data_IF_597701366659
#
_entry.id   IF_597701366659
#
_cell.length_a   1.000
_cell.length_b   1.000
_cell.length_c   1.000
_cell.angle_alpha   90.00
_cell.angle_beta   90.00
_cell.angle_gamma   90.00
#
_symmetry.space_group_name_H-M   'P 1'
#
loop_
_entity.id
_entity.type
_entity.pdbx_description
1 polymer ?
#
# COMPACT_ATOMS: atom_id res chain seq x y z
N UNK A 1 21.39 10.31 25.78
CA UNK A 1 21.52 10.26 24.40
C UNK A 1 21.02 11.67 24.06
N UNK A 2 21.97 12.45 23.30
CA UNK A 2 22.17 13.83 22.98
C UNK A 2 20.84 14.10 22.01
N UNK A 3 20.38 15.11 22.04
CA UNK A 3 18.69 15.50 20.99
C UNK A 3 19.47 15.48 19.19
N UNK A 4 20.65 15.82 19.11
CA UNK A 4 21.01 15.33 17.96
C UNK A 4 21.46 13.84 17.48
N UNK A 5 22.07 13.21 18.53
CA UNK A 5 22.39 11.42 17.93
C UNK A 5 20.76 11.10 17.88
N UNK A 6 19.99 11.11 18.41
CA UNK A 6 18.26 10.81 18.93
C UNK A 6 17.84 10.80 17.69
N UNK A 7 18.13 11.87 16.78
CA UNK A 7 17.66 12.48 15.49
C UNK A 7 18.58 11.69 14.18
N UNK A 8 19.70 11.71 13.86
CA UNK A 8 20.24 10.85 12.92
C UNK A 8 20.22 9.60 13.16
N UNK A 9 19.99 8.78 14.46
CA UNK A 9 19.70 7.63 14.61
C UNK A 9 18.51 7.14 13.95
N UNK A 10 17.41 8.04 14.83
CA UNK A 10 15.95 7.67 13.98
C UNK A 10 16.20 8.18 12.61
N UNK A 11 16.86 8.86 11.97
CA UNK A 11 16.78 8.64 10.08
C UNK A 11 17.49 7.34 9.91
N UNK A 12 19.10 7.06 10.12
CA UNK A 12 18.90 6.03 9.78
C UNK A 12 18.40 5.00 9.98
N UNK A 13 17.92 3.97 11.19
CA UNK A 13 16.64 3.39 11.06
C UNK A 13 15.45 3.28 9.94
N UNK A 14 14.73 4.37 9.96
CA UNK A 14 13.84 4.70 8.71
C UNK A 14 14.37 4.25 7.61
N UNK A 15 15.71 4.66 7.01
CA UNK A 15 16.37 4.46 5.97
C UNK A 15 16.45 3.11 5.49
N UNK A 16 17.40 2.41 6.80
CA UNK A 16 17.59 0.76 6.75
C UNK A 16 16.18 0.01 6.60
N UNK A 17 15.26 0.55 7.45
CA UNK A 17 14.09 -0.58 7.15
C UNK A 17 13.53 -0.23 5.88
N UNK A 18 13.55 0.87 4.90
CA UNK A 18 13.35 1.55 3.48
C UNK A 18 14.19 0.76 2.57
N UNK A 19 15.56 0.29 2.93
CA UNK A 19 16.07 -0.61 1.89
C UNK A 19 16.00 -2.32 2.32
N UNK A 20 15.64 -2.52 3.52
CA UNK A 20 15.47 -4.21 3.96
C UNK A 20 13.40 -4.51 3.50
N UNK A 21 13.05 -3.54 3.54
CA UNK A 21 11.57 -4.15 3.43
C UNK A 21 11.20 -4.76 1.93
N UNK A 22 11.63 -4.34 0.99
CA UNK A 22 11.41 -4.56 -0.41
C UNK A 22 12.81 -6.01 -0.71
N UNK A 23 13.39 -6.72 0.24
CA UNK A 23 14.75 -7.62 -0.20
C UNK A 23 12.99 -8.79 -0.39
N UNK A 24 14.05 -9.60 -1.23
CA UNK A 24 13.53 -11.10 -1.40
C UNK A 24 12.25 -10.29 -2.41
N UNK A 25 11.92 -9.74 -3.24
CA UNK A 25 10.60 -9.53 -4.08
C UNK A 25 9.50 -9.19 -3.14
N UNK A 26 9.61 -8.15 -2.10
CA UNK A 26 8.53 -7.71 -1.68
C UNK A 26 7.92 -8.65 -0.66
N UNK A 27 8.60 -9.62 -0.63
CA UNK A 27 7.69 -11.10 0.06
C UNK A 27 7.17 -11.01 1.68
N UNK A 28 7.49 -9.84 2.39
CA UNK A 28 6.97 -8.98 3.60
C UNK A 28 5.31 -9.16 3.21
N UNK A 29 4.97 -8.48 2.28
CA UNK A 29 4.34 -7.42 2.29
C UNK A 29 3.29 -8.40 1.95
N UNK A 30 3.62 -9.44 0.18
CA UNK A 30 2.87 -10.31 0.52
C UNK A 30 2.69 -11.24 1.75
N UNK A 31 3.37 -11.78 2.50
CA UNK A 31 3.18 -12.74 3.20
C UNK A 31 1.62 -11.94 3.84
N UNK A 32 2.33 -10.78 4.51
CA UNK A 32 1.18 -9.88 5.29
C UNK A 32 -0.70 -9.69 4.55
N UNK A 33 -0.30 -9.12 3.74
CA UNK A 33 -1.44 -8.37 2.69
C UNK A 33 -2.04 -9.56 1.83
N UNK A 34 -1.48 -10.76 1.09
CA UNK A 34 -2.24 -11.68 0.62
C UNK A 34 -3.56 -12.19 1.20
N UNK A 35 -3.27 -12.82 2.07
CA UNK A 35 -4.41 -13.10 2.98
C UNK A 35 -5.44 -12.23 3.63
N UNK A 36 -4.73 -11.15 4.07
CA UNK A 36 -5.91 -10.05 4.34
C UNK A 36 -6.87 -9.56 2.66
N UNK A 37 -6.01 -9.42 2.00
CA UNK A 37 -6.94 -9.50 0.27
C UNK A 37 -7.88 -10.13 0.13
N UNK A 38 -7.51 -11.39 -0.10
CA UNK A 38 -7.78 -12.46 -0.01
C UNK A 38 -9.22 -12.88 0.54
N UNK A 39 -9.04 -12.82 1.98
CA UNK A 39 -10.53 -12.01 2.85
C UNK A 39 -11.40 -11.94 2.82
N UNK A 40 -10.81 -10.22 2.64
CA UNK A 40 -11.16 -8.94 2.43
C UNK A 40 -12.47 -9.04 1.23
N UNK A 41 -11.79 -9.30 0.31
CA UNK A 41 -12.36 -9.63 -1.28
C UNK A 41 -13.39 -10.74 -1.37
N UNK A 42 -12.97 -12.15 -0.84
CA UNK A 42 -14.28 -13.04 -0.23
C UNK A 42 -15.23 -12.31 0.28
N UNK A 43 -14.78 -11.61 1.24
CA UNK A 43 -16.13 -11.03 2.18
C UNK A 43 -17.45 -9.97 1.20
N UNK A 44 -15.87 -9.34 0.67
CA UNK A 44 -17.43 -8.33 -0.75
C UNK A 44 -18.34 -9.12 -1.63
N UNK A 45 -17.65 -10.19 -2.53
CA UNK A 45 -18.02 -10.61 -3.34
C UNK A 45 -19.14 -12.06 -2.59
N UNK A 46 -19.01 -12.40 -1.30
CA UNK A 46 -19.81 -13.21 -0.55
C UNK A 46 -21.37 -12.44 -0.36
N UNK A 47 -21.37 -11.33 -0.58
CA UNK A 47 -22.65 -10.43 -0.70
C UNK A 47 -23.39 -10.60 -1.13
N UNK A 48 -22.89 -10.41 -2.64
CA UNK A 48 -23.86 -10.89 -3.90
C UNK A 48 -23.73 -12.11 -4.48
N UNK A 49 -22.90 -13.29 -4.26
CA UNK A 49 -22.46 -14.16 -4.85
C UNK A 49 -22.11 -15.29 -3.86
N UNK A 50 -22.86 -16.62 -3.96
CA UNK A 50 -22.68 -17.48 -3.16
C UNK A 50 -21.33 -18.05 -3.86
N UNK A 51 -19.85 -17.91 -2.76
CA UNK A 51 -18.95 -17.95 -2.89
C UNK A 51 -17.98 -19.26 -2.24
N UNK A 52 -17.30 -19.94 -2.89
CA UNK A 52 -15.84 -20.39 -2.12
C UNK A 52 -15.04 -19.90 -1.98
N UNK A 53 -14.26 -20.85 -1.13
CA UNK A 53 -12.63 -20.23 -1.11
C UNK A 53 -12.12 -21.48 -0.98
N UNK A 54 -10.90 -21.91 -2.18
CA UNK A 54 -10.12 -23.28 -1.76
C UNK A 54 -9.00 -22.82 -2.06
N UNK A 55 -7.55 -22.36 -1.35
CA UNK A 55 -6.36 -21.96 -1.45
C UNK A 55 -6.42 -20.20 -1.94
N UNK A 56 -6.07 -20.04 -3.02
CA UNK A 56 -5.81 -18.87 -3.38
C UNK A 56 -6.62 -18.64 -4.49
N UNK A 57 -7.51 -19.34 -4.47
CA UNK A 57 -8.93 -19.54 -5.56
C UNK A 57 -10.11 -19.28 -5.03
N UNK A 58 -10.79 -18.02 -5.63
CA UNK A 58 -12.25 -17.48 -5.37
C UNK A 58 -12.93 -18.34 -6.61
N UNK A 59 -14.12 -18.89 -6.24
CA UNK A 59 -14.87 -19.76 -6.84
C UNK A 59 -16.79 -18.79 -7.01
N UNK A 60 -16.97 -18.50 -8.12
CA UNK A 60 -18.45 -18.00 -7.74
C UNK A 60 -19.19 -18.26 -9.01
N UNK A 61 -20.25 -19.21 -9.01
CA UNK A 61 -20.75 -19.63 -10.45
C UNK A 61 -19.94 -20.70 -11.01
N UNK A 62 -19.93 -20.37 -12.32
CA UNK A 62 -18.71 -20.59 -13.02
C UNK A 62 -17.53 -20.31 -13.08
N UNK A 63 -17.19 -19.05 -12.30
CA UNK A 63 -16.08 -18.23 -12.56
C UNK A 63 -14.73 -18.36 -11.25
N UNK A 64 -13.76 -17.94 -11.73
CA UNK A 64 -13.09 -18.45 -10.91
C UNK A 64 -11.42 -17.34 -10.87
N UNK A 65 -11.61 -16.56 -9.69
CA UNK A 65 -10.26 -15.72 -9.52
C UNK A 65 -9.27 -16.11 -8.90
N UNK A 66 -8.20 -16.58 -9.48
CA UNK A 66 -6.77 -16.74 -8.36
C UNK A 66 -6.65 -15.41 -8.28
N UNK A 67 -5.60 -15.41 -6.87
CA UNK A 67 -5.33 -14.31 -5.93
C UNK A 67 -3.42 -14.15 -6.51
N UNK A 68 -3.30 -13.75 -7.69
CA UNK A 68 -1.69 -13.44 -8.13
C UNK A 68 -1.41 -11.97 -7.11
N UNK A 69 -0.05 -12.08 -7.31
CA UNK A 69 0.67 -10.59 -6.58
C UNK A 69 0.13 -9.32 -7.16
N UNK A 70 -0.51 -9.37 -8.33
CA UNK A 70 -1.08 -7.84 -8.90
C UNK A 70 -2.34 -7.68 -8.44
N UNK A 71 -3.32 -8.95 -7.74
CA UNK A 71 -3.98 -9.20 -7.15
C UNK A 71 -3.94 -8.01 -5.75
N UNK A 72 -2.64 -8.62 -5.09
CA UNK A 72 -2.03 -7.61 -4.01
C UNK A 72 -1.87 -6.85 -3.84
N UNK A 73 -0.93 -6.32 -4.86
CA UNK A 73 -0.25 -5.12 -5.03
C UNK A 73 0.81 -4.42 -4.24
N UNK A 74 1.41 -5.44 -3.98
CA UNK A 74 2.46 -5.23 -2.70
C UNK A 74 3.78 -3.86 -2.98
N UNK A 75 3.85 -3.69 -4.81
CA UNK A 75 4.64 -2.39 -4.52
C UNK A 75 4.12 -1.34 -4.34
N UNK A 76 2.48 -1.04 -4.76
CA UNK A 76 1.99 -0.16 -3.49
C UNK A 76 1.87 0.12 -2.14
N UNK A 77 1.56 -1.14 -1.34
CA UNK A 77 2.04 -0.74 -0.11
C UNK A 77 3.34 -0.83 -0.21
N UNK A 78 4.68 -0.94 -0.49
CA UNK A 78 5.62 -0.64 -0.47
C UNK A 78 5.83 0.95 -0.46
N UNK A 79 5.62 1.35 -1.25
CA UNK A 79 5.48 2.63 -2.02
C UNK A 79 5.00 3.67 -0.96
N UNK A 80 3.54 3.32 -0.23
CA UNK A 80 2.99 4.09 1.06
C UNK A 80 4.12 3.93 1.99
N UNK A 81 4.60 2.96 2.18
CA UNK A 81 5.62 2.44 3.28
C UNK A 81 6.84 3.62 3.16
N UNK A 82 7.76 4.01 1.93
CA UNK A 82 8.63 5.12 1.57
C UNK A 82 7.79 6.48 1.84
N UNK A 83 6.79 6.58 1.45
CA UNK A 83 6.13 7.96 1.63
C UNK A 83 6.12 8.42 3.15
N UNK A 84 5.25 7.69 4.13
CA UNK A 84 5.13 7.72 5.29
C UNK A 84 6.84 7.59 6.10
N UNK A 85 7.79 6.59 5.66
CA UNK A 85 8.90 6.64 6.43
C UNK A 85 10.13 7.82 6.12
N UNK A 86 10.05 7.99 4.63
CA UNK A 86 10.72 9.11 4.08
C UNK A 86 10.27 10.54 4.67
N UNK A 87 9.11 10.79 5.31
CA UNK A 87 8.38 12.22 5.52
C UNK A 87 9.13 12.21 7.25
N UNK A 88 9.46 13.42 7.48
CA UNK A 88 10.40 13.93 8.25
C UNK A 88 9.22 14.84 9.51
N UNK A 89 9.65 14.89 10.42
CA UNK A 89 9.13 15.62 11.72
C UNK A 89 7.35 14.73 11.76
N UNK A 90 7.44 13.40 12.11
CA UNK A 90 6.15 13.18 12.12
C UNK A 90 6.35 12.47 13.56
N UNK A 91 5.73 12.70 14.74
CA UNK A 91 5.62 11.89 15.85
C UNK A 91 5.74 9.82 15.66
N UNK A 92 6.60 9.62 16.31
CA UNK A 92 6.25 8.03 16.17
C UNK A 92 4.54 7.35 15.86
N UNK A 93 3.87 7.63 16.91
CA UNK A 93 2.63 7.64 17.34
C UNK A 93 1.43 7.98 16.57
N UNK A 94 1.99 9.29 15.65
CA UNK A 94 1.27 9.64 14.64
C UNK A 94 1.85 8.86 13.27
N UNK A 95 2.91 8.57 13.12
CA UNK A 95 3.75 7.44 11.89
C UNK A 95 2.78 6.49 11.76
N UNK A 96 3.01 5.79 13.07
CA UNK A 96 2.09 4.99 13.02
C UNK A 96 0.60 4.37 12.60
N UNK A 97 -0.11 5.28 12.88
CA UNK A 97 -1.70 5.69 12.78
C UNK A 97 -1.22 5.91 11.28
N UNK A 98 -0.62 7.18 10.59
CA UNK A 98 -0.61 6.90 9.52
C UNK A 98 -0.09 5.95 8.36
N UNK A 99 1.04 5.12 9.00
CA UNK A 99 1.09 3.91 8.24
C UNK A 99 0.14 2.83 7.87
N UNK A 100 -0.52 2.93 9.60
CA UNK A 100 -1.60 1.26 9.49
C UNK A 100 -2.99 2.15 8.79
N UNK A 101 -2.97 3.83 8.93
CA UNK A 101 -4.30 4.00 7.93
C UNK A 101 -4.35 4.18 6.66
N UNK A 102 -3.00 4.75 5.86
CA UNK A 102 -2.58 4.61 4.64
C UNK A 102 -2.91 2.80 4.11
N UNK A 103 -2.18 1.47 4.96
CA UNK A 103 -2.73 0.09 4.28
C UNK A 103 -3.80 0.03 4.33
N UNK A 104 -4.84 0.22 5.64
CA UNK A 104 -6.27 -0.21 5.83
C UNK A 104 -6.94 0.45 4.28
N UNK A 105 -6.91 1.89 4.02
CA UNK A 105 -7.07 2.42 3.07
C UNK A 105 -6.70 2.24 1.59
N UNK A 106 -5.74 1.85 1.27
CA UNK A 106 -5.46 0.64 0.14
C UNK A 106 -5.89 -0.69 0.12
N UNK A 107 -6.00 -1.16 1.31
CA UNK A 107 -6.34 -2.96 1.55
C UNK A 107 -7.86 -2.61 1.08
N UNK A 108 -8.80 -1.69 1.69
CA UNK A 108 -10.12 -1.79 1.27
C UNK A 108 -10.51 -1.27 -0.57
N UNK A 109 -9.44 0.00 -1.18
CA UNK A 109 -9.91 0.14 -2.16
C UNK A 109 -9.42 -1.01 -2.96
N UNK A 110 -8.75 -1.74 -2.85
CA UNK A 110 -7.94 -2.99 -3.55
C UNK A 110 -8.51 -4.20 -3.85
N UNK A 111 -9.40 -4.39 -2.36
CA UNK A 111 -10.47 -5.11 -2.05
C UNK A 111 -11.77 -5.15 -2.97
N UNK A 112 -11.89 -3.31 -2.87
CA UNK A 112 -13.47 -3.16 -4.24
C UNK A 112 -13.01 -3.24 -5.24
N UNK A 113 -11.59 -2.95 -5.80
CA UNK A 113 -10.81 -3.23 -7.32
C UNK A 113 -11.55 -4.82 -7.56
N UNK A 114 -11.13 -5.79 -6.87
CA UNK A 114 -11.13 -6.85 -7.07
C UNK A 114 -12.87 -7.28 -7.22
N UNK A 115 -13.32 -6.74 -5.95
CA UNK A 115 -14.91 -7.07 -6.07
C UNK A 115 -15.51 -6.37 -7.54
N UNK A 116 -15.07 -5.42 -8.00
CA UNK A 116 -16.05 -4.84 -9.20
C UNK A 116 -15.73 -6.00 -10.15
N UNK A 117 -14.24 -5.77 -10.34
CA UNK A 117 -12.86 -7.17 -11.85
C UNK A 117 -14.11 -8.42 -11.64
N UNK A 118 -14.54 -9.15 -10.35
CA UNK A 118 -15.47 -10.29 -10.37
C UNK A 118 -16.77 -9.96 -10.77
N UNK A 119 -17.79 -8.65 -10.83
CA UNK A 119 -18.85 -8.43 -11.18
C UNK A 119 -18.99 -8.44 -12.81
N UNK A 120 -17.33 -7.61 -13.32
CA UNK A 120 -17.42 -7.94 -14.75
C UNK A 120 -17.21 -8.98 -15.11
N UNK A 121 -16.36 -10.20 -14.60
CA UNK A 121 -15.85 -10.83 -15.38
C UNK A 121 -17.27 -12.50 -15.45
N UNK A 122 -18.66 -11.60 -14.74
CA UNK A 122 -20.24 -12.36 -14.81
C UNK A 122 -20.92 -12.05 -16.05
N UNK A 123 -20.55 -10.56 -16.61
CA UNK A 123 -20.86 -9.96 -18.07
C UNK A 123 -20.06 -10.40 -19.01
N UNK A 124 -18.51 -10.01 -18.97
CA UNK A 124 -18.16 -10.50 -20.12
C UNK A 124 -16.47 -10.62 -19.88
N UNK A 125 -15.80 -11.38 -20.65
CA UNK A 125 -14.35 -11.69 -20.51
C UNK A 125 -13.45 -10.61 -21.36
N UNK A 126 -13.73 -10.19 -21.84
CA UNK A 126 -13.34 -9.22 -23.28
C UNK A 126 -13.28 -7.89 -22.12
N UNK A 127 -14.03 -7.19 -21.83
CA UNK A 127 -14.16 -6.26 -20.91
C UNK A 127 -13.43 -6.18 -19.43
N UNK A 128 -13.44 -7.40 -18.91
CA UNK A 128 -12.25 -7.84 -17.39
C UNK A 128 -10.73 -7.68 -18.27
N UNK A 129 -10.51 -8.49 -19.01
CA UNK A 129 -9.02 -8.14 -19.38
C UNK A 129 -8.99 -6.82 -19.73
N UNK A 130 -9.10 -5.70 -20.26
CA UNK A 130 -8.72 -4.52 -20.67
C UNK A 130 -9.28 -3.85 -19.57
N UNK A 131 -10.45 -3.88 -18.42
CA UNK A 131 -10.04 -3.15 -17.17
C UNK A 131 -9.47 -3.86 -16.29
N UNK A 132 -9.21 -5.05 -16.12
CA UNK A 132 -7.77 -5.26 -15.02
C UNK A 132 -6.63 -5.16 -15.57
N UNK A 133 -6.78 -4.65 -16.70
CA UNK A 133 -5.12 -4.21 -16.63
C UNK A 133 -5.07 -2.36 -16.75
N UNK A 134 -6.32 -1.74 -17.21
CA UNK A 134 -6.28 -0.23 -16.65
C UNK A 134 -6.43 -0.09 -15.35
N UNK A 135 -6.83 -1.03 -14.60
CA UNK A 135 -6.80 -0.71 -12.66
C UNK A 135 -5.49 -1.16 -12.35
N UNK A 136 -4.99 -2.10 -12.94
CA UNK A 136 -3.42 -2.63 -12.53
C UNK A 136 -2.63 -1.22 -12.96
N UNK A 137 -2.68 -0.77 -13.94
CA UNK A 137 -1.04 0.13 -13.75
C UNK A 137 -1.49 1.66 -13.63
N UNK A 138 -2.83 2.01 -14.10
CA UNK A 138 -3.25 3.20 -13.95
C UNK A 138 -3.97 3.33 -12.62
N UNK A 139 -4.80 3.09 -11.83
CA UNK A 139 -5.45 3.10 -10.80
C UNK A 139 -4.83 2.85 -9.76
N UNK A 140 -3.81 1.44 -9.53
CA UNK A 140 -3.21 1.34 -8.65
C UNK A 140 -1.82 2.53 -8.37
N UNK A 141 -1.67 3.46 -8.96
CA UNK A 141 -0.26 4.13 -8.89
C UNK A 141 -1.32 5.86 -8.53
N UNK A 142 -2.35 5.73 -9.10
CA UNK A 142 -3.85 6.81 -8.57
C UNK A 142 -4.54 6.80 -6.92
N UNK A 143 -4.85 5.60 -7.10
CA UNK A 143 -4.53 5.56 -5.60
C UNK A 143 -3.90 5.36 -4.11
N UNK A 144 -2.61 4.83 -4.54
CA UNK A 144 -1.29 5.58 -3.96
C UNK A 144 -1.28 7.11 -3.86
N UNK A 145 -1.41 7.61 -4.70
CA UNK A 145 -1.18 9.03 -4.81
C UNK A 145 -2.76 10.04 -3.84
N UNK A 146 -3.58 9.48 -4.17
CA UNK A 146 -4.82 10.13 -3.76
C UNK A 146 -4.91 9.91 -2.19
N UNK A 147 -4.61 8.05 -1.65
CA UNK A 147 -4.30 8.24 -0.57
C UNK A 147 -3.31 9.02 0.41
N UNK A 148 -2.13 9.21 -0.07
CA UNK A 148 -1.08 9.85 0.33
C UNK A 148 -1.49 11.65 0.48
N UNK A 149 -1.99 12.19 -0.48
CA UNK A 149 -2.39 13.27 -0.16
C UNK A 149 -3.63 13.57 0.78
N UNK A 150 -4.42 12.81 0.79
CA UNK A 150 -5.57 12.64 1.72
C UNK A 150 -5.06 12.74 2.98
N UNK A 151 -4.11 11.84 3.25
CA UNK A 151 -3.23 11.40 4.29
C UNK A 151 -2.41 13.03 5.14
N UNK A 152 -1.96 13.20 3.95
CA UNK A 152 -1.50 14.65 3.92
C UNK A 152 -1.57 15.68 4.62
N UNK A 153 -3.48 15.87 3.79
CA UNK A 153 -4.10 16.84 4.42
C UNK A 153 -4.93 17.09 5.41
N UNK A 154 -5.17 15.23 6.13
CA UNK A 154 -5.75 14.97 7.64
C UNK A 154 -4.60 15.02 8.17
N UNK A 155 -3.33 14.61 8.46
CA UNK A 155 -2.58 14.82 9.76
C UNK A 155 -1.77 16.16 9.61
N UNK A 156 -2.34 17.31 8.74
CA UNK A 156 -1.45 18.56 8.59
C UNK A 156 -0.33 18.05 8.52
N UNK A 157 0.43 17.36 7.97
CA UNK A 157 1.86 16.81 7.10
C UNK A 157 2.62 18.28 6.93
N UNK A 158 3.36 18.83 6.88
CA UNK A 158 4.13 19.95 6.28
C UNK A 158 5.38 19.67 5.22
N UNK A 159 6.29 18.64 5.86
CA UNK A 159 7.34 18.07 5.59
C UNK A 159 6.83 17.36 4.16
N UNK A 160 8.02 17.11 3.15
CA UNK A 160 8.04 16.80 1.86
C UNK A 160 8.82 15.32 1.88
N UNK A 161 8.25 14.04 1.39
CA UNK A 161 9.15 12.77 1.60
C UNK A 161 10.40 13.17 1.19
N UNK A 162 11.69 12.59 1.19
CA UNK A 162 13.21 12.50 0.88
C UNK A 162 13.50 13.63 1.45
N UNK A 163 13.06 14.99 0.52
CA UNK A 163 13.65 16.05 0.30
C UNK A 163 13.60 17.02 1.97
N UNK A 164 12.95 16.59 2.81
CA UNK A 164 12.89 17.46 4.02
C UNK A 164 14.29 16.98 4.59
N UNK A 165 14.56 15.54 4.37
CA UNK A 165 15.61 15.10 5.13
C UNK A 165 16.84 15.44 4.45
N UNK A 166 16.83 15.40 3.47
CA UNK A 166 18.21 15.81 2.64
C UNK A 166 18.49 17.73 2.39
N UNK A 167 17.54 18.48 2.63
CA UNK A 167 17.57 19.73 3.24
C UNK A 167 18.01 19.87 4.48
N UNK A 168 18.13 18.77 5.61
CA UNK A 168 18.53 19.12 6.69
C UNK A 168 19.92 18.90 6.74
N UNK A 169 20.34 17.39 6.08
CA UNK A 169 21.76 17.17 5.79
C UNK A 169 22.29 17.82 5.42
N UNK A 170 21.81 18.50 3.74
CA UNK A 170 23.09 19.59 3.49
C UNK A 170 22.99 20.64 4.59
N UNK A 171 22.30 21.65 5.55
CA UNK A 171 22.60 22.22 6.08
C UNK A 171 23.64 22.13 6.91
N UNK A 172 23.35 20.83 7.52
CA UNK A 172 24.21 20.33 8.56
C UNK A 172 25.55 20.51 8.01
N UNK A 173 25.88 19.50 6.45
CA UNK A 173 27.61 19.84 6.04
C UNK A 173 27.95 20.70 5.23
N UNK A 174 26.85 21.97 5.11
CA UNK A 174 27.45 23.57 4.71
C UNK A 174 27.60 24.21 6.14
N UNK A 175 27.36 23.91 7.29
CA UNK A 175 27.52 24.89 8.63
C UNK A 175 28.39 24.07 9.26
N UNK A 176 29.32 23.00 8.79
CA UNK A 176 30.30 22.73 8.92
C UNK A 176 31.57 23.51 8.69
#
# INVERSE_FOLDING_TARGET
MNSKTKEYSSLLIRYIILLLAPLGNLIIFYTIFTPLTLYLSYFFINLFFETSLYNSYLFFGTNAINMIPACVAGAAYYLLLILNLSTREIPLQKRILLLISSFASFLILNSLRIFFLALLLNYSLAYFNALHLFFWYIMSTLFVVIIWFVHVKLFKIKAIPIYSDLLKLKKVLYKQ
#
